data_IF_788775885427
#
_entry.id   IF_788775885427
#
_cell.length_a   1.000
_cell.length_b   1.000
_cell.length_c   1.000
_cell.angle_alpha   90.00
_cell.angle_beta   90.00
_cell.angle_gamma   90.00
#
_symmetry.space_group_name_H-M   'P 1'
#
loop_
_entity.id
_entity.type
_entity.pdbx_description
1 polymer ?
#
# COMPACT_ATOMS: atom_id res chain seq x y z
N UNK A 1 -61.87 0.60 -1.64
CA UNK A 1 -60.88 1.97 -1.23
C UNK A 1 -59.71 1.61 -0.24
N UNK A 2 -58.40 1.68 -0.81
CA UNK A 2 -57.49 1.94 0.24
C UNK A 2 -57.04 1.38 1.46
N UNK A 3 -55.81 0.11 1.26
CA UNK A 3 -54.22 -0.24 0.43
C UNK A 3 -53.59 -0.56 1.82
N UNK A 4 -52.63 -1.22 1.28
CA UNK A 4 -51.43 -1.63 0.41
C UNK A 4 -50.02 -0.73 0.57
N UNK A 5 -49.55 -1.70 1.87
CA UNK A 5 -48.01 -1.49 1.60
C UNK A 5 -47.71 -2.70 2.70
N UNK A 6 -47.21 -4.05 1.57
CA UNK A 6 -46.05 -4.77 2.02
C UNK A 6 -44.57 -4.31 1.74
N UNK A 7 -43.67 -4.60 2.87
CA UNK A 7 -42.62 -4.16 2.72
C UNK A 7 -41.35 -3.45 3.59
N UNK A 8 -40.70 -4.13 4.09
CA UNK A 8 -39.02 -3.45 4.88
C UNK A 8 -38.72 -4.67 5.02
N UNK A 9 -38.30 -5.72 4.03
CA UNK A 9 -37.48 -6.61 3.55
C UNK A 9 -35.66 -5.72 4.20
N UNK A 10 -34.82 -6.68 5.12
CA UNK A 10 -33.83 -7.00 4.45
C UNK A 10 -32.76 -5.36 4.16
N UNK A 11 -32.69 -4.34 4.95
CA UNK A 11 -31.68 -3.24 4.83
C UNK A 11 -30.31 -3.68 5.70
N UNK A 12 -29.57 -4.64 4.29
CA UNK A 12 -28.18 -5.25 4.73
C UNK A 12 -27.97 -3.73 5.30
N UNK A 13 -26.62 -3.91 6.42
CA UNK A 13 -25.45 -3.43 6.45
C UNK A 13 -24.60 -3.56 5.74
N UNK A 14 -24.38 -3.00 4.37
CA UNK A 14 -23.63 -3.27 3.38
C UNK A 14 -22.99 -2.11 2.90
N UNK A 15 -23.57 -0.99 2.43
CA UNK A 15 -23.10 0.22 2.29
C UNK A 15 -22.44 1.46 3.11
N UNK A 16 -21.89 1.20 4.44
CA UNK A 16 -21.23 1.80 4.59
C UNK A 16 -19.51 2.15 3.79
N UNK A 17 -19.57 3.17 2.81
CA UNK A 17 -18.68 3.37 1.89
C UNK A 17 -17.30 4.02 2.51
N UNK A 18 -16.31 2.81 2.43
CA UNK A 18 -15.39 2.60 1.94
C UNK A 18 -14.58 3.40 0.85
N UNK A 19 -15.43 4.20 0.34
CA UNK A 19 -14.38 4.84 -0.96
C UNK A 19 -12.90 5.36 -0.24
N UNK A 20 -12.37 4.16 -0.59
CA UNK A 20 -10.89 4.42 -0.55
C UNK A 20 -10.72 3.91 -2.12
N UNK A 21 -10.15 4.63 -3.26
CA UNK A 21 -9.77 4.12 -4.86
C UNK A 21 -8.25 2.71 -4.36
N UNK A 22 -8.99 1.68 -3.98
CA UNK A 22 -7.29 1.12 -4.22
C UNK A 22 -6.96 0.97 -5.42
N UNK A 23 -6.13 2.30 -5.91
CA UNK A 23 -5.88 1.69 -7.30
C UNK A 23 -5.54 0.21 -7.82
N UNK A 24 -6.10 -0.44 -9.01
CA UNK A 24 -5.81 -1.42 -9.68
C UNK A 24 -4.68 -1.77 -10.76
N UNK A 25 -3.63 -2.03 -9.94
CA UNK A 25 -1.93 -2.07 -10.04
C UNK A 25 -2.24 -2.53 -11.78
N UNK A 26 -1.97 -1.41 -12.49
CA UNK A 26 -1.20 -1.86 -14.03
C UNK A 26 0.41 -2.22 -13.22
N UNK A 27 0.37 -3.46 -13.43
CA UNK A 27 1.65 -4.13 -13.01
C UNK A 27 2.44 -3.34 -12.14
N UNK A 28 2.78 -3.69 -10.92
CA UNK A 28 3.63 -2.60 -10.22
C UNK A 28 5.17 -2.49 -10.57
N UNK A 29 5.34 -3.66 -11.51
CA UNK A 29 6.44 -4.68 -11.48
C UNK A 29 6.93 -3.73 -13.22
N UNK A 30 7.90 -3.20 -13.28
CA UNK A 30 8.84 -2.87 -14.49
C UNK A 30 9.58 -3.78 -14.72
N UNK A 31 9.09 -5.40 -14.78
CA UNK A 31 9.69 -6.28 -15.68
C UNK A 31 10.53 -5.95 -16.62
N UNK A 32 10.65 -5.67 -18.15
CA UNK A 32 11.00 -5.02 -19.07
C UNK A 32 12.55 -4.44 -18.27
N UNK A 33 12.66 -3.52 -17.69
CA UNK A 33 13.75 -2.53 -16.99
C UNK A 33 15.01 -3.90 -16.09
N UNK A 34 14.22 -4.51 -15.33
CA UNK A 34 15.32 -5.86 -15.16
C UNK A 34 15.47 -6.84 -16.19
N UNK A 35 14.84 -7.38 -16.90
CA UNK A 35 14.61 -8.28 -18.06
C UNK A 35 16.10 -7.17 -18.84
N UNK A 36 16.23 -6.14 -18.79
CA UNK A 36 16.74 -5.33 -19.90
C UNK A 36 18.77 -5.75 -19.22
N UNK A 37 18.88 -5.58 -18.03
CA UNK A 37 19.90 -5.67 -17.22
C UNK A 37 20.75 -7.17 -17.82
N UNK A 38 20.06 -8.16 -18.11
CA UNK A 38 20.97 -9.30 -18.29
C UNK A 38 21.53 -8.96 -19.79
N UNK A 39 20.27 -8.56 -21.11
CA UNK A 39 20.98 -8.01 -22.53
C UNK A 39 21.62 -6.89 -21.77
N UNK A 40 21.80 -5.87 -21.67
CA UNK A 40 23.12 -4.99 -21.25
C UNK A 40 24.27 -5.71 -20.71
N UNK A 41 24.30 -6.69 -19.62
CA UNK A 41 25.31 -7.27 -19.10
C UNK A 41 25.88 -8.08 -20.51
N UNK A 42 25.08 -8.54 -21.26
CA UNK A 42 25.42 -9.95 -22.48
C UNK A 42 26.39 -9.06 -23.17
N UNK A 43 25.61 -7.49 -23.55
CA UNK A 43 26.50 -6.97 -24.58
C UNK A 43 27.78 -5.99 -23.99
N UNK A 44 28.39 -5.97 -22.65
CA UNK A 44 29.93 -6.19 -22.56
C UNK A 44 30.03 -7.23 -22.20
N UNK A 45 29.87 -8.06 -22.47
CA UNK A 45 30.89 -9.82 -21.96
C UNK A 45 30.86 -9.91 -23.59
N UNK A 46 29.97 -9.49 -24.49
CA UNK A 46 30.70 -10.15 -26.12
C UNK A 46 31.22 -8.98 -26.39
N UNK A 47 31.46 -7.47 -26.18
CA UNK A 47 32.49 -6.59 -26.46
C UNK A 47 33.79 -6.84 -25.65
N UNK A 48 33.79 -7.72 -24.62
CA UNK A 48 35.27 -8.03 -24.12
C UNK A 48 35.93 -9.27 -24.26
N UNK A 49 34.74 -10.08 -24.64
CA UNK A 49 35.71 -11.11 -25.71
C UNK A 49 35.65 -10.99 -27.31
N UNK A 50 35.14 -10.17 -27.81
CA UNK A 50 35.72 -9.64 -29.26
C UNK A 50 37.32 -9.68 -29.23
N UNK A 51 37.76 -10.34 -30.31
CA UNK A 51 39.03 -10.13 -30.34
C UNK A 51 40.09 -8.80 -30.79
N UNK A 52 38.84 -7.87 -31.10
CA UNK A 52 39.07 -6.22 -31.35
C UNK A 52 39.15 -5.80 -30.17
N UNK A 53 38.09 -6.02 -28.97
CA UNK A 53 37.31 -5.87 -27.50
C UNK A 53 37.88 -4.54 -26.94
N UNK A 54 39.11 -4.42 -26.99
CA UNK A 54 40.46 -3.44 -26.30
C UNK A 54 41.34 -2.98 -27.64
N UNK A 55 41.58 -3.21 -28.65
CA UNK A 55 42.32 -3.34 -29.44
C UNK A 55 42.39 -2.10 -30.06
N UNK A 56 41.46 -1.35 -30.44
CA UNK A 56 40.60 -0.33 -31.66
C UNK A 56 40.40 0.86 -29.98
N UNK A 57 40.48 1.93 -30.62
CA UNK A 57 40.16 3.16 -29.54
C UNK A 57 38.32 3.37 -29.61
N UNK A 58 37.32 2.65 -30.77
CA UNK A 58 36.84 2.84 -31.09
C UNK A 58 36.09 1.34 -30.06
N UNK A 59 36.29 0.33 -29.89
CA UNK A 59 35.81 -0.98 -29.48
C UNK A 59 36.57 -0.44 -28.06
N UNK A 60 36.97 0.59 -27.24
CA UNK A 60 37.46 1.05 -25.98
C UNK A 60 36.08 2.27 -25.59
N UNK A 61 35.22 2.63 -26.57
CA UNK A 61 34.55 3.58 -26.56
C UNK A 61 33.21 3.04 -26.53
N UNK A 62 32.99 1.81 -26.99
CA UNK A 62 32.14 1.24 -26.64
C UNK A 62 31.83 0.39 -25.86
N UNK A 63 32.87 -0.21 -25.59
CA UNK A 63 32.85 -0.98 -24.06
C UNK A 63 32.62 0.19 -22.77
N UNK A 64 33.22 1.32 -22.92
CA UNK A 64 32.92 2.29 -21.66
C UNK A 64 31.23 2.56 -21.81
N UNK A 65 30.72 3.03 -22.84
CA UNK A 65 29.44 3.40 -23.21
C UNK A 65 28.63 2.30 -22.41
N UNK A 66 28.95 1.35 -22.89
CA UNK A 66 28.17 0.00 -22.12
C UNK A 66 28.19 -0.62 -21.00
N UNK A 67 28.93 -0.15 -20.58
CA UNK A 67 29.43 -0.49 -19.09
C UNK A 67 28.86 1.07 -18.79
N UNK A 68 28.85 2.45 -18.67
CA UNK A 68 27.88 3.52 -18.29
C UNK A 68 26.65 3.43 -18.98
N UNK A 69 25.86 2.63 -19.43
CA UNK A 69 24.46 2.20 -19.46
C UNK A 69 23.94 1.25 -19.28
N UNK A 70 24.75 0.16 -18.36
CA UNK A 70 24.41 -0.79 -17.85
C UNK A 70 24.52 -0.24 -16.04
N UNK A 71 24.97 0.53 -15.85
CA UNK A 71 25.41 1.38 -14.58
C UNK A 71 24.73 2.15 -14.12
N UNK A 72 23.77 2.75 -15.44
CA UNK A 72 22.89 3.60 -15.63
C UNK A 72 21.55 2.66 -15.08
N UNK A 73 21.40 1.57 -16.02
CA UNK A 73 20.11 0.88 -15.96
C UNK A 73 19.96 0.36 -14.16
N UNK A 74 21.03 -0.26 -13.87
CA UNK A 74 21.27 -0.63 -12.17
C UNK A 74 20.59 0.19 -11.17
N UNK A 75 21.28 1.54 -11.64
CA UNK A 75 20.61 2.62 -10.75
C UNK A 75 19.25 2.75 -10.40
N UNK A 76 19.07 3.05 -11.64
CA UNK A 76 17.26 3.14 -11.63
C UNK A 76 16.63 1.91 -11.61
N UNK A 77 16.85 0.67 -11.55
CA UNK A 77 16.25 -0.69 -10.70
C UNK A 77 16.14 -0.46 -9.26
N UNK A 78 17.47 0.16 -8.93
CA UNK A 78 17.38 0.04 -6.99
C UNK A 78 16.53 1.25 -6.88
N UNK A 79 16.60 2.75 -7.66
CA UNK A 79 15.86 2.97 -7.22
C UNK A 79 14.10 3.06 -7.02
N UNK A 80 13.81 2.43 -8.63
CA UNK A 80 12.31 1.66 -8.63
C UNK A 80 12.23 0.52 -7.55
N UNK A 81 13.12 -0.52 -7.17
CA UNK A 81 12.78 -1.31 -6.02
C UNK A 81 12.87 -0.48 -4.67
N UNK A 82 12.97 0.35 -4.51
CA UNK A 82 13.51 1.36 -2.96
C UNK A 82 12.06 2.16 -2.93
N UNK A 83 11.24 2.47 -4.46
CA UNK A 83 10.61 3.27 -4.79
C UNK A 83 8.81 2.35 -4.57
N UNK A 84 9.09 1.44 -4.53
CA UNK A 84 7.85 0.13 -4.38
C UNK A 84 7.39 0.35 -3.11
N UNK A 85 6.09 0.29 -2.37
CA UNK A 85 5.61 0.19 -1.57
C UNK A 85 6.11 -1.15 -0.78
N UNK A 86 6.82 -1.05 0.63
CA UNK A 86 7.72 -2.18 1.33
C UNK A 86 9.21 -2.44 0.98
N UNK A 87 9.40 -1.32 -0.10
CA UNK A 87 10.46 -1.69 -1.36
C UNK A 87 11.98 -1.25 -0.18
N UNK A 88 11.80 -0.86 0.88
CA UNK A 88 13.24 0.32 1.46
C UNK A 88 13.20 -1.00 2.91
N UNK A 89 11.74 -1.70 3.15
CA UNK A 89 11.66 -3.12 4.40
C UNK A 89 12.30 -4.45 4.01
N UNK A 90 13.12 -5.00 5.41
CA UNK A 90 13.48 -6.09 5.10
C UNK A 90 12.05 -7.09 5.04
N UNK A 91 12.40 -8.42 4.09
CA UNK A 91 11.42 -9.30 4.14
C UNK A 91 10.90 -9.43 5.33
N UNK A 92 11.55 -10.03 6.65
CA UNK A 92 11.54 -9.73 8.49
C UNK A 92 10.89 -8.74 8.52
N UNK A 93 11.27 -7.75 8.53
CA UNK A 93 10.17 -6.42 8.95
C UNK A 93 8.87 -6.29 8.67
N UNK A 94 8.65 -6.73 7.14
CA UNK A 94 7.30 -6.79 6.54
C UNK A 94 6.89 -8.01 7.66
N UNK A 95 6.66 -9.09 7.57
CA UNK A 95 6.18 -10.27 8.15
C UNK A 95 6.38 -10.43 9.84
N UNK A 96 7.09 -9.01 10.32
CA UNK A 96 6.66 -8.19 11.65
C UNK A 96 5.36 -6.98 11.64
N UNK A 97 5.55 -6.34 10.39
CA UNK A 97 4.40 -5.27 10.33
C UNK A 97 2.80 -6.28 9.85
N UNK A 98 3.19 -7.21 9.08
CA UNK A 98 2.42 -7.74 9.10
C UNK A 98 1.27 -8.56 10.05
N UNK A 99 2.17 -9.30 10.80
CA UNK A 99 1.84 -9.87 11.70
C UNK A 99 1.36 -8.72 13.01
N UNK A 100 1.60 -7.85 13.33
CA UNK A 100 1.33 -6.55 14.55
C UNK A 100 0.39 -6.00 13.82
N UNK A 101 -0.02 -5.59 12.46
CA UNK A 101 -1.58 -5.05 12.00
C UNK A 101 -3.11 -6.49 12.01
N UNK A 102 -2.41 -7.74 11.71
CA UNK A 102 -3.36 -8.75 12.23
C UNK A 102 -3.67 -8.79 12.97
N UNK A 103 -3.21 -8.91 14.08
CA UNK A 103 -3.27 -8.86 15.72
C UNK A 103 -3.70 -7.28 16.03
N UNK A 104 -3.83 -6.11 15.49
CA UNK A 104 -4.64 -4.68 15.52
C UNK A 104 -6.03 -4.99 14.92
N UNK A 105 -6.21 -5.53 13.68
CA UNK A 105 -7.48 -6.10 13.36
C UNK A 105 -8.36 -7.04 13.87
N UNK A 106 -7.74 -7.95 14.46
CA UNK A 106 -8.36 -9.00 14.81
C UNK A 106 -8.78 -8.70 16.59
N UNK A 107 -8.06 -7.74 17.22
CA UNK A 107 -8.24 -7.08 17.94
C UNK A 107 -9.96 -6.16 17.91
N UNK A 108 -9.63 -5.71 16.89
CA UNK A 108 -10.90 -4.12 16.32
C UNK A 108 -11.58 -4.86 16.29
N UNK A 109 -12.05 -6.25 15.56
CA UNK A 109 -13.31 -6.98 15.61
C UNK A 109 -13.66 -7.85 16.66
N UNK A 110 -12.67 -7.97 17.66
CA UNK A 110 -13.21 -8.46 19.11
C UNK A 110 -13.94 -7.43 19.52
N UNK A 111 -13.25 -5.98 19.63
CA UNK A 111 -13.81 -4.77 20.13
C UNK A 111 -15.26 -4.83 19.44
N UNK A 112 -15.54 -4.55 18.62
CA UNK A 112 -16.64 -4.16 17.79
C UNK A 112 -17.43 -5.18 18.41
N UNK A 113 -17.19 -6.58 18.12
CA UNK A 113 -18.45 -7.88 18.48
C UNK A 113 -18.48 -7.53 20.06
N UNK A 114 -18.09 -7.24 21.02
CA UNK A 114 -18.23 -7.07 22.13
C UNK A 114 -19.07 -5.43 22.36
N UNK A 115 -18.80 -4.63 21.56
CA UNK A 115 -19.83 -3.99 21.79
C UNK A 115 -21.09 -3.64 20.75
N UNK A 116 -21.15 -4.58 19.75
CA UNK A 116 -22.14 -4.64 18.90
C UNK A 116 -23.37 -5.90 19.76
N UNK A 117 -22.39 -6.83 21.05
CA UNK A 117 -23.26 -7.29 21.38
C UNK A 117 -23.55 -7.32 22.82
N UNK A 118 -23.10 -5.56 23.15
CA UNK A 118 -23.97 -4.86 24.28
C UNK A 118 -25.19 -4.65 23.48
N UNK A 119 -26.53 -5.10 23.65
CA UNK A 119 -27.78 -4.52 23.60
C UNK A 119 -27.70 -3.54 24.20
N UNK A 120 -28.12 -2.40 23.57
CA UNK A 120 -28.46 -1.20 23.91
C UNK A 120 -29.76 -0.95 24.58
N UNK A 121 -29.50 -1.11 26.03
CA UNK A 121 -30.85 -1.73 27.05
C UNK A 121 -31.13 -0.07 27.20
N UNK A 122 -31.81 0.38 26.12
CA UNK A 122 -33.12 1.80 26.49
C UNK A 122 -34.06 1.08 26.11
N UNK A 123 -34.43 0.73 27.83
CA UNK A 123 -35.37 -0.21 27.87
C UNK A 123 -35.73 -0.49 29.70
N UNK A 124 -35.19 0.05 30.51
CA UNK A 124 -35.54 0.09 31.79
C UNK A 124 -36.37 1.38 32.07
N UNK A 125 -37.41 1.70 32.93
CA UNK A 125 -38.23 2.97 33.07
C UNK A 125 -37.12 4.15 33.94
N UNK A 126 -36.65 4.65 33.78
CA UNK A 126 -36.41 6.14 34.34
C UNK A 126 -36.58 6.79 33.76
N UNK A 127 -37.97 7.63 33.70
CA UNK A 127 -38.16 8.98 33.47
C UNK A 127 -37.37 9.84 33.92
N UNK A 128 -36.67 10.27 34.15
CA UNK A 128 -35.41 11.80 34.88
C UNK A 128 -34.77 11.94 34.04
N UNK A 129 -34.31 12.86 33.33
CA UNK A 129 -32.79 13.46 33.09
C UNK A 129 -31.99 12.91 32.50
N UNK A 130 -32.12 13.29 30.20
CA UNK A 130 -31.47 13.41 29.86
C UNK A 130 -31.10 15.00 29.82
N UNK A 131 -30.89 15.37 30.50
CA UNK A 131 -29.94 16.46 30.02
C UNK A 131 -28.38 16.39 30.03
N UNK A 132 -28.03 15.87 29.13
CA UNK A 132 -26.84 15.58 28.16
C UNK A 132 -26.40 17.18 27.84
N UNK A 133 -26.29 17.96 28.50
CA UNK A 133 -25.27 19.20 27.73
C UNK A 133 -23.91 18.82 27.12
N UNK A 134 -23.85 19.19 25.84
CA UNK A 134 -22.94 19.10 25.15
C UNK A 134 -21.73 20.28 25.48
N UNK A 135 -21.03 20.41 26.16
CA UNK A 135 -19.80 20.89 26.54
C UNK A 135 -19.17 20.78 25.32
N UNK A 136 -18.93 21.17 24.51
CA UNK A 136 -17.77 21.43 23.57
C UNK A 136 -16.83 21.98 24.00
N UNK A 137 -15.92 22.13 24.80
CA UNK A 137 -14.62 23.00 24.93
C UNK A 137 -13.40 22.17 24.14
N UNK A 138 -13.81 22.96 22.40
CA UNK A 138 -12.54 22.89 21.89
C UNK A 138 -11.37 23.86 22.37
N UNK A 139 -10.48 23.69 23.36
CA UNK A 139 -9.74 24.52 23.30
C UNK A 139 -8.15 24.11 22.91
N UNK A 140 -8.22 24.65 21.69
CA UNK A 140 -6.42 25.02 21.26
C UNK A 140 -5.68 26.17 21.58
N UNK A 141 -4.65 25.47 22.92
CA UNK A 141 -3.43 26.66 23.02
C UNK A 141 -3.24 27.36 22.12
N UNK A 142 -3.14 28.49 21.73
CA UNK A 142 -1.82 29.41 20.86
C UNK A 142 -0.69 29.72 21.91
N UNK A 143 0.54 29.31 21.73
CA UNK A 143 1.33 29.82 22.43
C UNK A 143 2.31 30.65 21.88
N UNK A 144 2.23 32.11 21.69
CA UNK A 144 3.66 32.44 21.30
C UNK A 144 4.71 32.16 21.46
#
# INVERSE_FOLDING_TARGET
MTGGCKGWRNVGIRDILFHHPFYMSTNPLPTSLYESLLVKLVTIIQLTQSSEGTATPQSKQALLQATNDYKSAVIRAKELAASLPGGELLVEDQDEVITMLEKLRDRKREQLSKFAARVIVSGGPSALENKMEIDSMASTPFHE
#
